data_IF_287179200303
#
_entry.id   IF_287179200303
#
_cell.length_a   1.000
_cell.length_b   1.000
_cell.length_c   1.000
_cell.angle_alpha   90.00
_cell.angle_beta   90.00
_cell.angle_gamma   90.00
#
_symmetry.space_group_name_H-M   'P 1'
#
loop_
_entity.id
_entity.type
_entity.pdbx_description
1 polymer ?
#
# COMPACT_ATOMS: atom_id res chain seq x y z
N UNK A 1 -6.07 26.96 6.95
CA UNK A 1 -4.71 25.99 6.86
C UNK A 1 -3.54 26.28 5.88
N UNK A 2 -2.46 25.92 7.01
CA UNK A 2 -1.41 26.24 6.24
C UNK A 2 -0.75 25.40 5.64
N UNK A 3 -0.88 25.32 4.67
CA UNK A 3 -0.08 24.14 3.47
C UNK A 3 1.29 24.39 3.88
N UNK A 4 1.53 23.65 4.74
CA UNK A 4 3.19 22.58 5.32
C UNK A 4 3.74 22.63 3.48
N UNK A 5 5.20 23.28 3.30
CA UNK A 5 5.62 23.29 2.14
C UNK A 5 6.01 21.85 1.81
N UNK A 6 5.60 21.41 0.87
CA UNK A 6 6.02 19.97 0.08
C UNK A 6 7.71 20.08 0.22
N UNK A 7 7.99 19.35 1.31
CA UNK A 7 9.35 18.95 1.04
C UNK A 7 9.70 17.85 0.00
N UNK A 8 10.08 18.15 -0.89
CA UNK A 8 11.02 17.53 -2.25
C UNK A 8 11.66 16.60 -1.55
N UNK A 9 11.40 15.09 -1.40
CA UNK A 9 12.72 14.24 -0.88
C UNK A 9 13.49 13.69 -2.15
N UNK A 10 14.68 13.67 -1.74
CA UNK A 10 15.38 12.70 -2.94
C UNK A 10 15.04 11.41 -3.22
N UNK A 11 15.37 10.75 -4.58
CA UNK A 11 14.83 9.59 -4.55
C UNK A 11 15.59 8.62 -3.30
N UNK A 12 17.04 8.98 -2.60
CA UNK A 12 17.23 7.10 -1.98
C UNK A 12 16.16 7.65 -0.40
N UNK A 13 16.04 9.24 0.11
CA UNK A 13 15.74 9.63 1.39
C UNK A 13 14.14 9.10 1.30
N UNK A 14 13.68 9.45 0.30
CA UNK A 14 12.19 8.75 -0.18
C UNK A 14 11.74 6.80 -0.18
N UNK A 15 13.09 6.42 -0.75
CA UNK A 15 13.32 4.87 -0.87
C UNK A 15 13.08 4.39 0.86
N UNK A 16 14.35 5.10 1.68
CA UNK A 16 14.40 4.96 3.13
C UNK A 16 13.35 5.31 3.78
N UNK A 17 12.15 5.72 3.79
CA UNK A 17 11.06 6.52 4.33
C UNK A 17 10.04 5.52 3.88
N UNK A 18 9.79 5.10 2.75
CA UNK A 18 9.09 4.37 2.07
C UNK A 18 9.17 2.82 2.51
N UNK A 19 10.54 2.66 2.91
CA UNK A 19 10.66 1.57 3.18
C UNK A 19 10.14 1.18 4.90
N UNK A 20 10.74 2.19 6.12
CA UNK A 20 9.87 2.20 7.20
C UNK A 20 8.39 2.76 7.02
N UNK A 21 7.89 2.79 6.67
CA UNK A 21 6.47 3.07 6.56
C UNK A 21 5.61 1.88 5.70
N UNK A 22 6.06 0.91 5.19
CA UNK A 22 5.78 -0.58 5.04
C UNK A 22 6.09 -1.47 6.09
N UNK A 23 7.40 -1.48 6.79
CA UNK A 23 8.09 -1.85 7.94
C UNK A 23 6.99 -2.10 9.01
N UNK A 24 6.48 -0.85 9.08
CA UNK A 24 5.56 -0.43 10.32
C UNK A 24 4.14 -0.90 10.49
N UNK A 25 3.88 -0.73 9.18
CA UNK A 25 2.78 -1.57 8.45
C UNK A 25 2.58 -2.10 7.24
N UNK A 26 1.95 -3.37 6.70
CA UNK A 26 1.41 -3.48 5.59
C UNK A 26 0.86 -2.59 4.47
N UNK A 27 1.42 -2.04 3.44
CA UNK A 27 0.99 -1.71 2.10
C UNK A 27 0.71 -1.61 0.88
N UNK A 28 -0.18 -1.99 0.29
CA UNK A 28 -0.15 -1.65 -1.20
C UNK A 28 0.57 -0.94 -2.04
N UNK A 29 0.96 -0.98 -3.27
CA UNK A 29 1.41 -0.52 -4.27
C UNK A 29 0.19 1.12 -4.22
N UNK A 30 -0.42 0.86 -4.84
CA UNK A 30 -1.44 2.13 -4.64
C UNK A 30 -1.10 3.00 -3.67
N UNK A 31 -1.42 2.69 -2.04
CA UNK A 31 -0.87 3.60 -0.85
C UNK A 31 0.47 4.24 -0.68
N UNK A 32 1.81 3.42 -1.22
CA UNK A 32 2.97 4.10 -1.54
C UNK A 32 3.15 4.96 -2.86
N UNK A 33 2.22 4.39 -4.07
CA UNK A 33 2.19 5.80 -4.59
C UNK A 33 1.26 6.91 -4.30
N UNK A 34 0.25 6.69 -3.59
CA UNK A 34 0.16 8.27 -3.14
C UNK A 34 1.08 8.95 -2.38
N UNK A 35 1.69 8.17 -1.84
CA UNK A 35 2.98 9.14 -0.72
C UNK A 35 3.50 9.37 -1.16
N UNK A 36 4.43 8.53 -2.29
CA UNK A 36 5.42 9.23 -3.16
C UNK A 36 4.82 10.32 -4.01
N UNK A 37 4.01 10.41 -4.33
CA UNK A 37 3.47 12.02 -4.89
C UNK A 37 2.87 12.98 -3.84
N UNK A 38 2.40 12.47 -2.59
CA UNK A 38 2.68 13.40 -1.60
C UNK A 38 3.97 13.80 -1.34
N UNK A 39 5.13 13.52 -1.57
CA UNK A 39 6.25 13.75 -1.62
C UNK A 39 6.78 14.54 -2.12
N UNK A 40 6.33 14.53 -3.53
CA UNK A 40 6.71 15.39 -4.86
C UNK A 40 7.61 14.93 -5.73
N UNK A 41 7.50 13.63 -5.53
CA UNK A 41 8.09 12.62 -6.63
C UNK A 41 7.40 12.18 -7.96
N UNK A 42 7.88 12.41 -9.01
CA UNK A 42 8.07 12.29 -10.25
C UNK A 42 7.14 11.04 -10.77
N UNK A 43 5.86 10.82 -11.45
CA UNK A 43 5.97 9.46 -11.80
C UNK A 43 7.25 8.51 -12.36
N UNK A 44 7.85 8.70 -12.68
CA UNK A 44 9.06 7.97 -13.10
C UNK A 44 10.01 7.77 -12.29
N UNK A 45 10.34 8.72 -11.11
CA UNK A 45 10.54 8.05 -9.88
C UNK A 45 10.05 7.19 -8.67
N UNK A 46 8.58 7.45 -8.89
CA UNK A 46 7.56 6.91 -7.90
C UNK A 46 7.66 5.48 -8.77
N UNK A 47 7.27 4.73 -10.06
CA UNK A 47 7.51 3.16 -10.29
C UNK A 47 8.96 2.65 -9.99
N UNK A 48 9.75 3.73 -10.13
CA UNK A 48 11.32 3.18 -9.27
C UNK A 48 11.17 2.05 -8.92
N UNK A 49 10.55 3.22 -7.43
CA UNK A 49 10.40 3.17 -6.51
C UNK A 49 10.38 1.82 -6.04
N UNK A 50 8.90 2.03 -6.27
CA UNK A 50 7.42 1.21 -6.26
C UNK A 50 8.38 -0.32 -6.17
N UNK A 51 9.21 -0.44 -7.75
CA UNK A 51 9.80 -1.82 -7.96
C UNK A 51 10.94 -1.75 -7.50
N UNK A 52 11.51 -1.14 -6.84
CA UNK A 52 12.75 -1.73 -5.90
C UNK A 52 12.57 -1.93 -4.40
N UNK A 53 10.76 -1.57 -3.98
CA UNK A 53 10.35 -2.30 -2.92
C UNK A 53 9.64 -3.45 -3.21
N UNK A 54 9.17 -3.50 -4.03
CA UNK A 54 8.93 -4.68 -4.56
C UNK A 54 10.05 -6.08 -4.71
N UNK A 55 11.08 -5.54 -4.95
CA UNK A 55 11.87 -6.60 -5.42
C UNK A 55 12.86 -6.88 -4.01
N UNK A 56 13.07 -5.51 -3.07
CA UNK A 56 13.15 -5.89 -1.54
C UNK A 56 12.17 -6.83 -0.51
N UNK A 57 10.96 -7.03 -0.83
CA UNK A 57 9.55 -7.34 -0.75
C UNK A 57 8.95 -6.31 0.64
N UNK A 58 9.57 -5.51 0.47
CA UNK A 58 8.53 -4.26 1.34
C UNK A 58 7.08 -3.99 0.82
N UNK A 59 6.84 -4.53 -0.40
CA UNK A 59 5.75 -3.85 -0.64
C UNK A 59 5.25 -5.98 -1.15
N UNK A 60 3.89 -6.04 -0.30
CA UNK A 60 3.39 -7.65 -1.45
C UNK A 60 1.89 -7.22 -0.87
N UNK A 61 1.18 -7.48 -2.22
CA UNK A 61 0.16 -7.33 -2.44
C UNK A 61 -1.02 -8.52 -1.75
N UNK A 62 -0.33 -9.89 -1.68
CA UNK A 62 -1.07 -11.04 -0.96
C UNK A 62 -0.93 -10.58 0.17
N UNK A 63 0.52 -10.36 0.91
CA UNK A 63 0.67 -10.37 2.63
C UNK A 63 0.01 -8.83 2.82
N UNK A 64 -0.56 -7.39 1.86
CA UNK A 64 -1.48 -6.86 2.23
C UNK A 64 -3.00 -6.99 2.33
N UNK A 65 -3.21 -8.39 1.40
CA UNK A 65 -4.58 -8.72 1.27
C UNK A 65 -4.88 -9.06 2.52
N UNK A 66 -4.35 -10.30 2.81
CA UNK A 66 -4.55 -10.86 4.00
C UNK A 66 -4.32 -10.49 5.19
N UNK A 67 -3.79 -9.41 5.59
CA UNK A 67 -3.96 -8.11 6.86
C UNK A 67 -4.98 -7.83 7.04
N UNK A 68 -4.97 -6.86 5.88
CA UNK A 68 -6.22 -6.12 5.07
C UNK A 68 -7.58 -6.79 5.86
N UNK A 69 -7.57 -7.65 5.14
CA UNK A 69 -9.07 -8.76 5.31
C UNK A 69 -9.14 -9.01 6.76
N UNK A 70 -8.20 -9.69 6.94
CA UNK A 70 -8.18 -9.78 8.60
C UNK A 70 -8.97 -9.00 9.52
N UNK A 71 -8.08 -8.04 9.67
CA UNK A 71 -8.05 -6.79 10.38
C UNK A 71 -9.49 -5.69 10.00
N UNK A 72 -10.08 -5.72 8.68
CA UNK A 72 -11.00 -5.20 8.60
C UNK A 72 -12.67 -5.73 9.07
N UNK A 73 -12.40 -7.37 8.92
CA UNK A 73 -13.15 -8.26 9.22
C UNK A 73 -14.00 -8.51 10.94
N UNK A 74 -12.24 -8.79 11.35
CA UNK A 74 -12.33 -9.43 12.44
C UNK A 74 -12.42 -7.79 14.02
N UNK A 75 -11.95 -7.03 13.73
CA UNK A 75 -12.02 -5.78 14.44
C UNK A 75 -12.96 -4.85 14.29
N UNK A 76 -12.97 -4.45 12.30
CA UNK A 76 -14.07 -3.38 12.31
C UNK A 76 -15.00 -4.36 11.76
N UNK A 77 -15.34 -5.08 11.90
CA UNK A 77 -16.53 -6.19 11.48
C UNK A 77 -17.51 -5.96 10.08
N UNK A 78 -16.50 -5.76 9.34
CA UNK A 78 -16.77 -5.67 7.74
C UNK A 78 -17.10 -6.66 7.49
N UNK A 79 -18.10 -6.78 6.49
CA UNK A 79 -18.89 -7.96 5.58
C UNK A 79 -17.64 -8.03 4.51
N UNK A 80 -17.99 -9.54 3.80
CA UNK A 80 -16.88 -9.74 2.79
C UNK A 80 -16.92 -9.16 1.13
N UNK A 81 -18.13 -8.70 0.82
CA UNK A 81 -18.65 -7.71 -0.05
C UNK A 81 -17.38 -6.34 -0.08
N UNK A 82 -17.73 -5.63 1.13
CA UNK A 82 -17.58 -4.14 1.06
C UNK A 82 -15.62 -4.40 1.36
N UNK A 83 -15.12 -5.59 1.70
CA UNK A 83 -13.76 -5.64 2.12
C UNK A 83 -13.27 -5.90 0.33
N UNK A 84 -13.86 -6.70 -0.25
CA UNK A 84 -13.51 -7.34 -1.48
C UNK A 84 -13.61 -6.07 -2.64
N UNK A 85 -14.77 -4.74 -2.12
CA UNK A 85 -14.79 -3.49 -3.16
C UNK A 85 -13.42 -2.43 -2.47
N UNK A 86 -13.60 -2.69 -1.46
CA UNK A 86 -12.28 -1.68 -0.94
C UNK A 86 -10.70 -1.96 -2.03
N UNK A 87 -10.57 -3.54 -1.46
CA UNK A 87 -9.20 -4.12 -2.16
C UNK A 87 -9.26 -3.40 -3.62
N UNK A 88 -10.54 -3.84 -4.67
CA UNK A 88 -10.65 -3.52 -5.94
C UNK A 88 -10.06 -1.42 -6.30
N UNK A 89 -10.73 -1.17 -5.20
CA UNK A 89 -10.75 0.47 -5.39
C UNK A 89 -9.26 0.64 -5.28
N UNK A 90 -8.07 0.05 -4.25
CA UNK A 90 -6.94 -0.12 -4.23
C UNK A 90 -6.39 -0.99 -5.25
N UNK A 91 -6.62 -1.07 -6.61
CA UNK A 91 -6.43 -1.47 -7.89
C UNK A 91 -5.76 -2.92 -7.38
N UNK A 92 -5.98 -3.97 -6.16
CA UNK A 92 -5.46 -5.22 -5.77
C UNK A 92 -5.89 -6.23 -7.12
N UNK A 93 -4.90 -6.82 -7.36
CA UNK A 93 -5.33 -8.27 -8.55
C UNK A 93 -6.62 -9.05 -7.62
N UNK A 94 -7.40 -9.76 -8.60
CA UNK A 94 -8.40 -10.35 -8.06
C UNK A 94 -8.07 -11.89 -7.44
N UNK A 95 -6.46 -12.28 -7.99
CA UNK A 95 -5.72 -13.08 -7.51
C UNK A 95 -5.87 -12.94 -5.80
N UNK A 96 -4.69 -11.92 -6.03
CA UNK A 96 -4.31 -11.19 -3.95
C UNK A 96 -6.33 -10.86 -3.01
N UNK A 97 -7.03 -10.74 -3.86
CA UNK A 97 -8.41 -9.98 -3.10
C UNK A 97 -8.66 -11.51 -2.84
N UNK A 98 -8.74 -12.52 -3.47
CA UNK A 98 -9.55 -14.13 -3.23
C UNK A 98 -8.55 -14.73 -2.32
N UNK A 99 -7.01 -14.35 -2.23
CA UNK A 99 -6.15 -14.88 -1.14
C UNK A 99 -6.61 -13.95 0.40
N UNK A 100 -6.89 -12.41 0.17
CA UNK A 100 -7.55 -11.87 1.47
C UNK A 100 -8.89 -12.36 1.87
N UNK A 101 -9.87 -12.87 1.21
CA UNK A 101 -11.22 -13.39 1.62
C UNK A 101 -11.15 -14.65 2.32
N UNK A 102 -9.63 -15.89 1.87
CA UNK A 102 -9.83 -16.88 1.93
C UNK A 102 -9.42 -17.12 3.45
N UNK A 103 -8.69 -15.98 3.89
CA UNK A 103 -7.72 -16.04 5.53
C UNK A 103 -8.84 -15.69 6.56
N UNK A 104 -10.38 -15.24 5.73
CA UNK A 104 -11.25 -14.88 6.86
C UNK A 104 -12.53 -15.70 6.60
N UNK A 105 -11.99 -16.68 6.22
CA UNK A 105 -13.12 -18.29 5.67
C UNK A 105 -14.30 -17.69 5.14
#
# INVERSE_FOLDING_TARGET
MEDKPSKVYTKSEALKKAANYCAYQERCQQDIRNKLYQWGLHSQEVEDLIATLIGENFINEERFSKAFSSGKFHILKWGKIKIKNELKQRNISEYCIRKGLEEIG
#
